data_IF_212618161416
#
_entry.id   IF_212618161416
#
_cell.length_a   1.000
_cell.length_b   1.000
_cell.length_c   1.000
_cell.angle_alpha   90.00
_cell.angle_beta   90.00
_cell.angle_gamma   90.00
#
_symmetry.space_group_name_H-M   'P 1'
#
loop_
_entity.id
_entity.type
_entity.pdbx_description
1 polymer ?
#
# COMPACT_ATOMS: atom_id res chain seq x y z
N UNK A 1 56.45 16.30 13.31
CA UNK A 1 55.72 14.83 12.63
C UNK A 1 54.74 14.04 13.56
N UNK A 2 53.85 14.20 12.91
CA UNK A 2 52.59 13.31 13.63
C UNK A 2 51.26 13.08 12.69
N UNK A 3 51.26 11.84 12.89
CA UNK A 3 50.37 11.05 11.41
C UNK A 3 48.67 11.30 11.87
N UNK A 4 48.53 12.28 11.32
CA UNK A 4 46.69 12.48 11.04
C UNK A 4 46.06 11.30 10.73
N UNK A 5 45.40 10.45 11.19
CA UNK A 5 44.68 9.50 11.11
C UNK A 5 43.17 10.02 10.70
N UNK A 6 42.85 10.69 9.72
CA UNK A 6 41.80 10.95 9.36
C UNK A 6 40.73 9.77 8.61
N UNK A 7 40.02 9.21 9.34
CA UNK A 7 38.81 8.04 9.49
C UNK A 7 38.30 8.74 8.07
N UNK A 8 38.49 7.92 7.05
CA UNK A 8 37.50 7.61 5.57
C UNK A 8 35.89 7.53 6.57
N UNK A 9 34.77 8.15 6.59
CA UNK A 9 33.62 7.45 7.06
C UNK A 9 33.28 6.80 6.10
N UNK A 10 32.69 5.90 6.39
CA UNK A 10 32.64 4.41 5.10
C UNK A 10 30.81 4.68 4.94
N UNK A 11 30.62 5.85 5.27
CA UNK A 11 28.83 5.72 4.59
C UNK A 11 28.85 7.16 3.94
N UNK A 12 29.22 7.01 2.48
CA UNK A 12 27.95 8.44 1.94
C UNK A 12 26.77 7.99 2.08
N UNK A 13 26.02 8.47 2.02
CA UNK A 13 24.53 8.50 1.97
C UNK A 13 23.10 8.20 2.92
N UNK A 14 23.49 9.17 4.13
CA UNK A 14 22.22 9.82 4.52
C UNK A 14 21.17 10.05 3.94
N UNK A 15 21.36 10.52 2.76
CA UNK A 15 20.28 11.40 1.71
C UNK A 15 19.31 10.07 0.94
N UNK A 16 20.33 9.08 1.00
CA UNK A 16 19.24 7.63 0.29
C UNK A 16 17.70 7.53 0.70
N UNK A 17 18.10 7.86 2.22
CA UNK A 17 16.79 7.62 2.43
C UNK A 17 15.51 8.55 2.59
N UNK A 18 15.37 9.43 1.15
CA UNK A 18 14.81 10.33 1.26
C UNK A 18 13.70 9.53 0.21
N UNK A 19 13.75 8.39 -0.38
CA UNK A 19 13.15 8.01 -1.32
C UNK A 19 12.60 6.16 -1.38
N UNK A 20 12.35 5.95 -0.27
CA UNK A 20 11.28 4.74 0.10
C UNK A 20 10.15 4.98 -0.91
N UNK A 21 9.89 5.51 -2.07
CA UNK A 21 8.65 5.54 -2.82
C UNK A 21 8.76 4.93 -3.78
N UNK A 22 7.94 3.74 -3.37
CA UNK A 22 6.77 2.85 -4.23
C UNK A 22 6.97 1.19 -3.84
N UNK A 23 6.73 0.72 -3.63
CA UNK A 23 6.39 -0.79 -2.72
C UNK A 23 6.05 -1.23 -4.02
N UNK A 24 5.27 -0.71 -5.04
CA UNK A 24 4.43 -0.80 -6.25
C UNK A 24 5.50 -0.71 -7.10
N UNK A 25 5.66 -1.95 -8.80
CA UNK A 25 6.28 -1.62 -9.29
C UNK A 25 5.55 -0.55 -10.51
N UNK A 26 4.01 -0.73 -10.34
CA UNK A 26 3.45 0.41 -10.90
C UNK A 26 2.98 1.92 -9.46
N UNK A 27 3.00 2.58 -10.58
CA UNK A 27 3.04 4.12 -9.45
C UNK A 27 1.97 3.95 -9.88
N UNK A 28 1.49 4.65 -8.14
CA UNK A 28 -0.29 4.95 -7.85
C UNK A 28 -0.49 6.20 -8.82
N UNK A 29 -1.39 6.06 -9.78
CA UNK A 29 -2.33 7.44 -10.21
C UNK A 29 -2.50 8.18 -9.04
N UNK A 30 -2.34 9.31 -9.06
CA UNK A 30 -2.45 10.74 -7.94
C UNK A 30 -3.72 11.57 -8.18
N UNK A 31 -4.04 11.32 -9.60
CA UNK A 31 -5.51 11.93 -9.92
C UNK A 31 -6.43 11.22 -10.94
N UNK A 32 -7.08 10.02 -10.06
CA UNK A 32 -7.58 9.01 -10.82
C UNK A 32 -9.55 9.65 -10.38
N UNK A 33 -10.53 9.47 -11.07
CA UNK A 33 -11.67 9.62 -10.69
C UNK A 33 -12.46 8.82 -10.15
N UNK A 34 -11.58 8.31 -8.91
CA UNK A 34 -12.20 7.39 -8.29
C UNK A 34 -12.54 7.92 -7.36
N UNK A 35 -13.83 7.69 -6.56
CA UNK A 35 -13.98 8.36 -5.23
C UNK A 35 -13.81 7.31 -4.55
N UNK A 36 -12.27 7.23 -3.53
CA UNK A 36 -11.54 6.77 -2.31
C UNK A 36 -12.57 7.00 -0.88
N UNK A 37 -13.34 6.35 -0.02
CA UNK A 37 -13.80 7.15 1.17
C UNK A 37 -12.52 6.84 2.14
N UNK A 38 -12.15 7.86 2.96
CA UNK A 38 -10.70 7.77 3.90
C UNK A 38 -11.58 7.40 5.45
N UNK A 39 -10.96 6.69 5.90
CA UNK A 39 -11.54 6.49 7.38
C UNK A 39 -9.77 5.73 7.92
N UNK A 40 -9.80 4.88 8.97
CA UNK A 40 -9.04 4.41 9.38
C UNK A 40 -8.11 3.09 9.21
N UNK A 41 -7.09 3.23 8.66
CA UNK A 41 -6.91 1.65 7.27
C UNK A 41 -6.72 1.97 5.86
N UNK A 42 -7.19 3.21 5.58
CA UNK A 42 -7.65 3.43 4.30
C UNK A 42 -6.44 3.59 2.89
N UNK A 43 -5.50 4.31 3.58
CA UNK A 43 -4.03 4.66 3.01
C UNK A 43 -3.73 3.88 2.78
N UNK A 44 -3.47 2.34 2.71
CA UNK A 44 -3.09 1.37 2.10
C UNK A 44 -3.81 1.01 0.57
N UNK A 45 -5.42 0.87 1.30
CA UNK A 45 -6.16 0.64 0.04
C UNK A 45 -6.59 1.85 -0.94
N UNK A 46 -6.49 3.04 -0.72
CA UNK A 46 -6.38 3.97 -1.20
C UNK A 46 -5.05 4.20 -2.24
N UNK A 47 -3.90 3.31 -1.90
CA UNK A 47 -2.70 3.01 -2.68
C UNK A 47 -2.67 2.09 -3.64
N UNK A 48 -3.64 1.00 -3.14
CA UNK A 48 -4.03 -0.25 -4.31
C UNK A 48 -5.02 0.38 -5.04
N UNK A 49 -5.77 1.15 -4.80
CA UNK A 49 -7.20 1.19 -6.01
C UNK A 49 -6.23 2.35 -6.79
N UNK A 50 -5.46 3.50 -6.94
CA UNK A 50 -4.81 4.39 -7.26
C UNK A 50 -3.79 3.46 -8.30
N UNK A 51 -3.28 2.67 -7.58
CA UNK A 51 -2.23 1.71 -8.92
C UNK A 51 -3.53 0.77 -9.76
N UNK A 52 -4.51 0.36 -9.53
CA UNK A 52 -5.67 -0.38 -10.05
C UNK A 52 -6.20 0.83 -11.20
N UNK A 53 -5.89 2.01 -10.82
CA UNK A 53 -6.44 3.24 -11.61
C UNK A 53 -6.13 2.84 -12.64
N UNK A 54 -4.96 2.50 -13.37
CA UNK A 54 -4.64 2.38 -15.09
C UNK A 54 -5.43 1.42 -15.84
N UNK A 55 -5.90 0.96 -15.17
CA UNK A 55 -7.55 0.17 -15.66
C UNK A 55 -8.95 0.19 -14.95
N UNK A 56 -9.00 1.41 -15.38
CA UNK A 56 -10.29 2.36 -14.10
C UNK A 56 -11.78 1.16 -14.10
N UNK A 57 -11.70 0.51 -14.99
CA UNK A 57 -12.85 -0.45 -14.97
C UNK A 57 -13.02 -1.65 -14.15
N UNK A 58 -11.63 -1.96 -13.80
CA UNK A 58 -11.11 -3.21 -13.07
C UNK A 58 -11.23 -2.12 -11.62
N UNK A 59 -10.70 -1.05 -11.25
CA UNK A 59 -10.78 -0.49 -10.27
C UNK A 59 -11.82 -0.80 -10.14
N UNK A 60 -13.22 0.19 -10.29
CA UNK A 60 -14.45 0.30 -9.81
C UNK A 60 -14.89 -1.29 -9.79
N UNK A 61 -14.70 -2.11 -10.55
CA UNK A 61 -15.53 -3.45 -10.06
C UNK A 61 -14.80 -4.33 -8.30
N UNK A 62 -13.58 -3.52 -8.68
CA UNK A 62 -13.08 -4.40 -7.57
C UNK A 62 -13.32 -3.45 -6.23
N UNK A 63 -13.53 -2.36 -6.64
CA UNK A 63 -14.03 -1.61 -5.27
C UNK A 63 -15.76 -1.49 -5.01
N UNK A 64 -16.51 -2.34 -6.23
CA UNK A 64 -17.72 -2.49 -5.65
C UNK A 64 -17.56 -4.15 -5.59
N UNK A 65 -17.05 -4.99 -5.48
CA UNK A 65 -16.56 -6.38 -4.87
C UNK A 65 -16.19 -6.03 -3.32
N UNK A 66 -15.52 -5.22 -3.02
CA UNK A 66 -14.97 -5.08 -1.74
C UNK A 66 -15.83 -4.14 -0.96
N UNK A 67 -17.25 -3.72 -1.15
CA UNK A 67 -17.71 -2.66 -0.41
C UNK A 67 -18.90 -4.30 -0.10
N UNK A 68 -19.88 -4.34 -1.57
CA UNK A 68 -20.52 -5.78 -1.52
C UNK A 68 -20.14 -6.64 -0.26
N UNK A 69 -18.87 -7.29 -0.43
CA UNK A 69 -18.25 -8.36 0.13
C UNK A 69 -18.17 -7.94 2.19
N UNK A 70 -17.72 -7.00 2.18
CA UNK A 70 -17.36 -6.61 3.37
C UNK A 70 -18.68 -6.08 4.28
N UNK A 71 -19.38 -5.26 3.23
CA UNK A 71 -20.45 -4.37 3.92
C UNK A 71 -21.80 -5.01 4.19
N UNK A 72 -22.35 -5.96 3.47
CA UNK A 72 -23.58 -6.65 3.10
C UNK A 72 -23.33 -8.09 3.60
N UNK A 73 -24.58 -9.17 3.29
CA UNK A 73 -24.42 -10.60 3.72
C UNK A 73 -24.74 -10.73 5.27
N UNK A 74 -24.76 -12.29 5.69
CA UNK A 74 -24.85 -12.85 6.95
C UNK A 74 -23.82 -13.21 7.48
N UNK A 75 -22.36 -12.97 6.94
CA UNK A 75 -21.22 -12.99 7.68
C UNK A 75 -20.81 -11.67 8.67
N UNK A 76 -20.67 -12.09 9.85
CA UNK A 76 -20.05 -10.78 10.91
C UNK A 76 -18.94 -10.28 10.27
N UNK A 77 -18.88 -8.78 10.05
CA UNK A 77 -17.92 -7.59 9.91
C UNK A 77 -16.62 -8.36 10.15
N UNK A 78 -16.73 -8.76 11.38
CA UNK A 78 -15.30 -8.48 12.36
C UNK A 78 -14.41 -10.15 11.90
N UNK A 79 -15.56 -10.84 11.46
CA UNK A 79 -14.63 -12.14 11.01
C UNK A 79 -14.77 -12.38 9.52
N UNK A 80 -15.19 -11.34 8.58
CA UNK A 80 -14.49 -11.02 7.44
C UNK A 80 -13.23 -10.43 7.44
N UNK A 81 -13.17 -9.59 8.31
CA UNK A 81 -11.69 -8.73 8.48
C UNK A 81 -10.46 -9.66 9.13
N UNK A 82 -10.70 -10.99 9.93
CA UNK A 82 -9.89 -11.81 10.17
C UNK A 82 -9.51 -12.54 9.09
N UNK A 83 -10.39 -13.04 8.32
CA UNK A 83 -10.67 -13.67 7.19
C UNK A 83 -9.58 -12.69 5.91
N UNK A 84 -9.76 -11.91 5.71
CA UNK A 84 -8.69 -10.93 4.99
C UNK A 84 -7.39 -10.85 5.57
N UNK A 85 -7.08 -10.53 6.69
CA UNK A 85 -5.81 -10.83 7.47
C UNK A 85 -5.24 -12.38 6.66
N UNK A 86 -6.09 -13.43 7.90
CA UNK A 86 -5.33 -14.46 7.10
C UNK A 86 -5.07 -14.72 5.89
N UNK A 87 -5.62 -14.36 5.03
CA UNK A 87 -5.49 -15.02 3.47
C UNK A 87 -4.59 -14.16 2.72
N UNK A 88 -4.05 -13.10 3.45
CA UNK A 88 -3.36 -12.05 3.08
C UNK A 88 -1.85 -12.64 3.81
N UNK A 89 -2.20 -13.18 4.86
CA UNK A 89 -0.60 -13.52 5.98
C UNK A 89 -0.51 -14.88 4.67
N UNK A 90 -1.36 -15.60 4.51
CA UNK A 90 -0.81 -16.95 3.66
C UNK A 90 -0.17 -16.75 2.51
N UNK A 91 -0.89 -15.82 1.46
CA UNK A 91 -0.23 -15.39 0.18
C UNK A 91 0.65 -14.11 0.46
N UNK A 92 1.71 -13.98 1.45
CA UNK A 92 2.48 -12.89 1.97
C UNK A 92 2.33 -11.55 1.59
N UNK A 93 1.13 -11.22 1.38
CA UNK A 93 0.28 -10.41 0.38
C UNK A 93 0.49 -8.64 2.10
N UNK A 94 1.58 -7.82 1.68
CA UNK A 94 2.27 -6.68 2.33
C UNK A 94 1.89 -5.48 2.04
N UNK A 95 0.39 -5.11 1.81
CA UNK A 95 -0.12 -4.09 1.13
C UNK A 95 -0.36 -2.97 2.46
#
# INVERSE_FOLDING_TARGET
MGNGVTKRSVYPDRERRGKLNSMSRIPPVENSDLSLQEGPGTTTMATLFRVMAHRPDVARQSMQLLETTMRTGTVDPKLKELLAIRVSQVNHCYY
#
